data_IF_883819069730
#
_entry.id   IF_883819069730
#
_cell.length_a   1.000
_cell.length_b   1.000
_cell.length_c   1.000
_cell.angle_alpha   90.00
_cell.angle_beta   90.00
_cell.angle_gamma   90.00
#
_symmetry.space_group_name_H-M   'P 1'
#
loop_
_entity.id
_entity.type
_entity.pdbx_description
1 polymer ?
#
# COMPACT_ATOMS: atom_id res chain seq x y z
N UNK A 1 -0.39 12.28 -1.39
CA UNK A 1 0.97 11.26 -0.60
C UNK A 1 -0.37 10.42 0.49
N UNK A 2 -1.15 11.24 1.22
CA UNK A 2 -2.00 10.67 2.49
C UNK A 2 -2.80 9.41 2.60
N UNK A 3 -2.68 8.99 1.18
CA UNK A 3 -3.62 7.76 0.64
C UNK A 3 -2.63 6.58 0.70
N UNK A 4 -1.71 6.77 -0.34
CA UNK A 4 -0.66 6.08 -0.78
C UNK A 4 -0.14 5.45 0.64
N UNK A 5 0.33 6.57 1.40
CA UNK A 5 1.13 6.09 2.65
C UNK A 5 0.06 5.36 3.94
N UNK A 6 -1.04 5.69 3.63
CA UNK A 6 -2.24 4.96 4.54
C UNK A 6 -2.71 3.46 4.12
N UNK A 7 -2.25 3.16 2.39
CA UNK A 7 -2.71 1.90 2.34
C UNK A 7 -1.10 0.87 2.46
N UNK A 8 -0.23 1.96 2.34
CA UNK A 8 1.18 1.11 2.65
C UNK A 8 0.83 0.74 4.06
N UNK A 9 0.81 1.41 4.70
CA UNK A 9 0.69 1.25 6.38
C UNK A 9 -1.18 0.37 6.80
N UNK A 10 -1.65 -0.26 5.70
CA UNK A 10 -2.75 -0.86 5.91
C UNK A 10 -1.82 -2.55 5.77
N UNK A 11 -1.38 -2.45 5.35
CA UNK A 11 -0.61 -4.14 4.68
C UNK A 11 0.00 -4.62 6.46
N UNK A 12 -0.42 -5.57 7.28
CA UNK A 12 0.26 -6.44 8.24
C UNK A 12 1.68 -6.80 8.00
N UNK A 13 1.90 -6.97 6.73
CA UNK A 13 3.46 -7.03 6.28
C UNK A 13 4.18 -5.81 6.19
N UNK A 14 3.59 -4.84 6.61
CA UNK A 14 4.83 -3.72 6.46
C UNK A 14 4.16 -3.27 8.23
N UNK A 15 6.07 -3.12 8.47
CA UNK A 15 5.91 -2.46 9.60
C UNK A 15 5.94 -0.81 10.03
N UNK A 16 6.80 -0.16 8.87
CA UNK A 16 6.89 1.28 8.57
C UNK A 16 7.06 1.56 7.34
N UNK A 17 7.05 2.92 6.88
CA UNK A 17 7.27 3.05 5.74
C UNK A 17 8.33 4.41 6.31
N UNK A 18 9.53 4.59 4.82
CA UNK A 18 10.72 5.41 4.73
C UNK A 18 9.57 6.58 3.91
N UNK A 19 9.77 7.51 4.70
CA UNK A 19 8.96 8.67 3.81
C UNK A 19 10.35 9.81 2.97
N UNK A 20 9.91 9.82 1.75
CA UNK A 20 11.01 10.67 1.15
C UNK A 20 10.42 12.05 0.65
N UNK A 21 9.57 12.99 1.26
CA UNK A 21 9.09 14.34 0.71
C UNK A 21 10.32 14.99 0.50
N UNK A 22 9.90 15.60 -0.76
CA UNK A 22 10.55 16.61 -1.81
C UNK A 22 10.59 18.22 -1.04
N UNK A 23 9.51 18.38 -0.21
CA UNK A 23 8.93 19.92 0.73
C UNK A 23 8.19 19.54 2.10
N UNK A 24 8.17 20.40 2.72
CA UNK A 24 7.52 20.36 4.18
C UNK A 24 6.21 19.91 3.30
N UNK A 25 5.77 21.11 2.80
CA UNK A 25 3.93 20.81 2.23
C UNK A 25 3.75 18.74 2.52
N UNK A 26 4.78 17.97 1.55
CA UNK A 26 4.40 17.07 1.27
C UNK A 26 5.12 16.03 2.86
N UNK A 27 5.65 16.59 3.38
CA UNK A 27 6.17 15.74 4.72
C UNK A 27 4.54 15.62 5.88
N UNK A 28 3.91 17.10 5.81
CA UNK A 28 3.08 17.37 6.46
C UNK A 28 1.57 16.43 5.92
N UNK A 29 1.18 16.35 4.70
CA UNK A 29 0.50 15.25 4.09
C UNK A 29 0.79 13.95 4.38
N UNK A 30 2.16 13.31 4.52
CA UNK A 30 2.12 11.75 5.26
C UNK A 30 2.04 11.79 6.43
N UNK A 31 2.05 12.72 7.30
CA UNK A 31 1.96 12.77 8.69
C UNK A 31 0.41 12.75 8.85
N UNK A 32 -0.47 13.55 8.26
CA UNK A 32 -1.89 13.74 8.52
C UNK A 32 -2.53 12.27 7.78
N UNK A 33 -1.83 11.05 7.08
CA UNK A 33 -2.27 9.77 6.57
C UNK A 33 -2.57 9.14 7.57
N UNK A 34 -2.02 9.40 8.83
CA UNK A 34 -2.25 8.66 10.57
C UNK A 34 -3.56 9.18 10.85
N UNK A 35 -4.23 10.05 10.50
CA UNK A 35 -5.77 10.66 11.42
C UNK A 35 -6.62 9.60 10.35
N UNK A 36 -5.77 9.20 9.23
CA UNK A 36 -7.05 8.25 8.06
C UNK A 36 -6.96 7.28 8.40
N UNK A 37 -8.42 6.44 9.04
CA UNK A 37 -8.65 5.20 8.71
C UNK A 37 -8.95 4.45 8.10
N UNK A 38 -8.06 3.97 7.30
CA UNK A 38 -8.39 3.02 5.94
C UNK A 38 -9.39 2.12 6.10
N UNK A 39 -10.42 2.07 5.16
CA UNK A 39 -11.45 1.09 4.87
C UNK A 39 -11.37 -0.12 4.23
N UNK A 40 -12.20 -1.14 3.77
CA UNK A 40 -11.76 -2.00 3.54
C UNK A 40 -12.33 -1.44 1.82
N UNK A 41 -13.16 -0.25 1.94
CA UNK A 41 -13.62 -0.39 0.65
C UNK A 41 -12.27 0.50 0.16
N UNK A 42 -11.74 1.16 0.94
CA UNK A 42 -10.57 1.50 -0.08
C UNK A 42 -9.39 0.83 -0.51
N UNK A 43 -9.35 -0.45 0.25
CA UNK A 43 -8.33 -1.52 -0.07
C UNK A 43 -9.24 -2.19 -1.46
N UNK A 44 -10.43 -2.39 -1.77
CA UNK A 44 -11.17 -3.18 -2.85
C UNK A 44 -11.19 -2.16 -3.60
N UNK A 45 -11.17 -0.71 -3.74
CA UNK A 45 -10.92 0.50 -5.04
C UNK A 45 -9.66 -0.30 -5.37
N UNK A 46 -8.35 -0.07 -4.39
CA UNK A 46 -6.72 -0.54 -4.90
C UNK A 46 -6.65 -1.76 -5.98
N UNK A 47 -7.03 -2.62 -5.26
CA UNK A 47 -7.16 -3.92 -5.83
C UNK A 47 -8.10 -4.30 -7.07
N UNK A 48 -9.24 -3.19 -7.24
CA UNK A 48 -9.45 -3.45 -8.84
C UNK A 48 -8.01 -2.46 -9.67
N UNK A 49 -7.16 -1.70 -9.62
CA UNK A 49 -6.71 -1.19 -9.94
C UNK A 49 -5.11 -1.60 -10.13
N UNK A 50 -4.70 -2.18 -8.97
CA UNK A 50 -3.55 -3.07 -8.89
C UNK A 50 -4.02 -4.87 -9.15
N UNK A 51 -3.74 -4.91 -9.82
CA UNK A 51 -3.60 -6.85 -9.72
C UNK A 51 -2.47 -7.27 -8.97
N UNK A 52 -2.80 -8.48 -8.04
CA UNK A 52 -1.62 -9.21 -8.02
C UNK A 52 -0.74 -9.83 -8.06
N UNK A 53 0.54 -9.30 -8.23
CA UNK A 53 1.09 -10.69 -9.08
C UNK A 53 1.54 -10.13 -10.41
N UNK A 54 1.46 -8.97 -10.82
CA UNK A 54 1.69 -7.61 -11.86
C UNK A 54 2.93 -6.80 -11.94
N UNK A 55 4.12 -7.82 -11.40
CA UNK A 55 5.44 -6.35 -11.47
C UNK A 55 5.26 -5.79 -13.04
N UNK A 56 6.25 -4.50 -12.80
CA UNK A 56 6.26 -3.63 -13.64
C UNK A 56 6.56 -4.44 -14.75
N UNK A 57 7.41 -5.46 -14.66
CA UNK A 57 8.20 -6.16 -15.95
C UNK A 57 7.08 -7.21 -16.19
N UNK A 58 6.70 -7.00 -17.81
CA UNK A 58 5.17 -8.42 -17.87
C UNK A 58 5.84 -9.58 -17.86
N UNK A 59 4.84 -10.40 -17.21
CA UNK A 59 4.88 -12.01 -17.47
C UNK A 59 5.82 -12.84 -17.27
N UNK A 60 6.48 -12.50 -16.27
CA UNK A 60 7.11 -13.24 -15.59
C UNK A 60 7.36 -13.34 -14.02
N UNK A 61 6.60 -14.62 -13.36
CA UNK A 61 6.58 -15.18 -11.81
C UNK A 61 7.27 -15.69 -11.45
N UNK A 62 8.30 -16.13 -10.80
CA UNK A 62 9.35 -17.05 -10.26
C UNK A 62 8.80 -17.84 -9.41
N UNK A 63 8.61 -19.32 -9.76
CA UNK A 63 7.44 -20.81 -9.36
C UNK A 63 8.41 -20.63 -8.37
N UNK A 64 9.48 -20.38 -7.72
CA UNK A 64 10.24 -20.61 -6.47
C UNK A 64 9.62 -19.46 -5.33
N UNK A 65 9.09 -18.42 -5.94
CA UNK A 65 8.59 -17.45 -5.52
C UNK A 65 7.04 -17.41 -5.64
N UNK A 66 6.04 -18.03 -4.78
CA UNK A 66 4.62 -17.65 -4.97
C UNK A 66 4.16 -16.34 -4.62
N UNK A 67 3.59 -16.02 -5.12
CA UNK A 67 2.60 -14.59 -5.04
C UNK A 67 2.19 -14.69 -3.76
N UNK A 68 2.52 -14.08 -2.60
CA UNK A 68 1.82 -13.86 -1.01
C UNK A 68 0.53 -13.21 -1.25
N UNK A 69 0.31 -11.96 -1.99
CA UNK A 69 0.10 -11.35 -1.89
C UNK A 69 -0.42 -9.83 -1.02
N UNK A 70 -1.49 -9.64 -0.93
CA UNK A 70 -1.53 -8.69 0.51
C UNK A 70 -2.27 -9.46 1.48
N UNK A 71 -1.74 -8.67 2.89
CA UNK A 71 -3.15 -9.14 4.02
C UNK A 71 -3.48 -7.75 4.50
N UNK A 72 -4.07 -6.91 4.42
CA UNK A 72 -4.84 -6.34 5.09
C UNK A 72 -5.36 -5.99 6.12
N UNK A 73 -4.76 -5.19 6.96
CA UNK A 73 -4.82 -4.63 8.54
C UNK A 73 -6.65 -4.55 8.89
N UNK A 74 -7.35 -4.04 7.56
CA UNK A 74 -8.80 -3.87 7.92
C UNK A 74 -9.37 -5.18 6.87
N UNK A 75 -10.34 -5.77 7.62
CA UNK A 75 -11.72 -6.97 7.49
C UNK A 75 -10.98 -7.95 7.61
N UNK A 76 -9.57 -8.01 8.54
CA UNK A 76 -9.23 -9.23 9.09
C UNK A 76 -9.97 -9.69 10.80
#
# INVERSE_FOLDING_TARGET
GQFAVAWVLNSAFVTSVIAGPRTEAQWDDYIRALDYRFTAEDEALIDRLVVSGHPSTPGYNDPAYPIEGRRARTGS
#
